data_IF_213888469264
#
_entry.id   IF_213888469264
#
_cell.length_a   1.000
_cell.length_b   1.000
_cell.length_c   1.000
_cell.angle_alpha   90.00
_cell.angle_beta   90.00
_cell.angle_gamma   90.00
#
_symmetry.space_group_name_H-M   'P 1'
#
loop_
_entity.id
_entity.type
_entity.pdbx_description
1 polymer ?
#
# COMPACT_ATOMS: atom_id res chain seq x y z
N UNK A 1 -18.30 3.06 9.33
CA UNK A 1 -17.90 3.75 8.50
C UNK A 1 -18.45 5.02 8.04
N UNK A 2 -19.46 4.75 6.96
CA UNK A 2 -20.62 5.52 6.78
C UNK A 2 -21.18 6.42 8.35
N UNK A 3 -21.42 5.96 9.50
CA UNK A 3 -21.40 6.96 10.22
C UNK A 3 -20.81 7.96 10.41
N UNK A 4 -19.72 7.47 11.15
CA UNK A 4 -18.50 8.09 11.57
C UNK A 4 -18.33 9.19 10.33
N UNK A 5 -18.36 9.14 9.03
CA UNK A 5 -18.45 9.79 8.03
C UNK A 5 -19.42 11.19 8.01
N UNK A 6 -20.78 10.83 7.78
CA UNK A 6 -21.80 11.56 8.62
C UNK A 6 -21.43 12.25 9.42
N UNK A 7 -21.66 11.74 10.75
CA UNK A 7 -21.04 12.51 11.48
C UNK A 7 -20.32 13.62 12.15
N UNK A 8 -18.58 13.14 10.85
CA UNK A 8 -17.93 14.04 10.79
C UNK A 8 -17.81 15.41 9.90
N UNK A 9 -18.80 15.36 9.06
CA UNK A 9 -19.61 15.81 8.13
C UNK A 9 -20.49 17.44 8.66
N UNK A 10 -20.69 16.56 9.73
CA UNK A 10 -21.75 18.07 10.87
C UNK A 10 -20.69 18.86 11.40
N UNK A 11 -19.51 18.72 11.43
CA UNK A 11 -18.47 19.04 12.07
C UNK A 11 -18.64 20.75 11.21
N UNK A 12 -18.33 21.95 11.70
CA UNK A 12 -18.04 22.98 11.02
C UNK A 12 -15.73 23.16 10.55
N UNK A 13 -15.45 22.37 9.54
CA UNK A 13 -14.33 22.58 9.55
C UNK A 13 -13.96 23.12 8.07
N UNK A 14 -12.50 24.35 8.08
CA UNK A 14 -12.35 24.63 6.54
C UNK A 14 -11.72 23.54 5.71
N UNK A 15 -11.15 22.27 6.14
CA UNK A 15 -10.89 21.28 5.67
C UNK A 15 -10.93 19.85 6.40
N UNK A 16 -11.02 18.67 5.25
CA UNK A 16 -11.03 17.73 5.69
C UNK A 16 -9.35 16.94 5.55
N UNK A 17 -8.73 15.88 6.16
CA UNK A 17 -7.87 15.05 5.95
C UNK A 17 -8.03 13.45 5.63
N UNK A 18 -8.25 13.08 5.08
CA UNK A 18 -8.31 11.41 4.85
C UNK A 18 -7.51 10.62 4.55
N UNK A 19 -7.08 9.27 5.00
CA UNK A 19 -6.02 8.20 4.77
C UNK A 19 -6.47 7.18 4.55
N UNK A 20 -6.67 6.57 3.32
CA UNK A 20 -6.78 5.34 2.54
C UNK A 20 -7.52 5.19 1.45
N UNK A 21 -7.78 4.50 0.84
CA UNK A 21 -8.90 4.41 -0.69
C UNK A 21 -10.42 3.92 -0.14
N UNK A 22 -10.30 3.62 0.89
CA UNK A 22 -11.77 2.87 1.63
C UNK A 22 -12.11 4.34 2.13
N UNK A 23 -11.48 4.88 2.89
CA UNK A 23 -11.86 6.50 3.67
C UNK A 23 -11.83 7.61 2.98
N UNK A 24 -11.10 7.52 2.28
CA UNK A 24 -11.26 8.45 0.97
C UNK A 24 -12.75 8.48 0.40
N UNK A 25 -12.72 7.13 -0.01
CA UNK A 25 -14.00 7.03 -0.91
C UNK A 25 -15.74 7.81 0.27
N UNK A 26 -15.66 6.47 0.92
CA UNK A 26 -16.42 7.00 1.77
C UNK A 26 -17.02 8.74 2.55
N UNK A 27 -16.09 9.28 2.38
CA UNK A 27 -15.81 10.48 2.85
C UNK A 27 -16.23 11.37 1.60
N UNK A 28 -15.90 11.09 0.35
CA UNK A 28 -15.89 11.95 -1.05
C UNK A 28 -17.30 11.70 -1.27
N UNK A 29 -18.17 10.64 -0.52
CA UNK A 29 -19.58 10.49 -0.92
C UNK A 29 -20.10 11.24 -0.39
N UNK A 30 -19.61 11.66 0.90
CA UNK A 30 -20.87 12.15 1.89
C UNK A 30 -20.35 13.75 2.30
N UNK A 31 -19.22 13.80 1.28
CA UNK A 31 -18.98 15.55 1.51
C UNK A 31 -19.16 16.68 -0.02
N UNK A 32 -20.06 17.30 0.08
CA UNK A 32 -20.15 17.85 -1.39
C UNK A 32 -19.17 19.07 -1.51
N UNK A 33 -18.91 20.33 -0.58
CA UNK A 33 -18.40 20.96 -0.37
C UNK A 33 -16.83 21.33 0.09
N UNK A 34 -17.41 20.75 1.36
CA UNK A 34 -15.79 20.81 2.12
C UNK A 34 -14.52 20.70 1.70
N UNK A 35 -13.56 21.44 1.19
CA UNK A 35 -12.09 20.55 0.83
C UNK A 35 -11.69 19.86 1.51
N UNK A 36 -11.71 18.75 0.51
CA UNK A 36 -10.91 17.56 1.38
C UNK A 36 -9.68 17.34 0.69
N UNK A 37 -8.55 16.97 1.22
CA UNK A 37 -7.26 16.27 1.17
C UNK A 37 -6.94 14.72 1.56
N UNK A 38 -6.52 14.07 0.39
CA UNK A 38 -6.81 12.62 0.51
C UNK A 38 -5.17 12.49 0.46
N UNK A 39 -4.69 11.53 1.15
CA UNK A 39 -4.18 10.25 0.97
C UNK A 39 -4.05 8.90 0.48
N UNK A 40 -4.19 8.35 -0.73
CA UNK A 40 -4.92 7.44 -0.90
C UNK A 40 -3.20 6.54 -1.98
N UNK A 41 -3.94 5.30 -2.20
CA UNK A 41 -3.07 4.85 -2.92
C UNK A 41 -3.41 4.35 -3.84
N UNK A 42 -4.74 3.82 -4.54
CA UNK A 42 -5.52 4.04 -5.71
C UNK A 42 -6.45 5.22 -5.78
N UNK A 43 -6.36 6.51 -5.83
CA UNK A 43 -7.16 7.45 -6.02
C UNK A 43 -7.86 7.49 -7.33
N UNK A 44 -7.25 6.36 -8.28
CA UNK A 44 -8.22 6.77 -9.63
C UNK A 44 -9.33 6.54 -10.13
N UNK A 45 -10.21 5.40 -9.20
CA UNK A 45 -11.59 5.32 -9.14
C UNK A 45 -12.16 6.43 -9.50
N UNK A 46 -11.91 7.65 -8.85
CA UNK A 46 -12.26 8.83 -8.23
C UNK A 46 -11.99 9.99 -8.64
N UNK A 47 -10.77 10.25 -9.21
CA UNK A 47 -10.40 11.47 -9.50
C UNK A 47 -9.21 11.28 -10.63
N UNK A 48 -9.96 11.65 -11.71
CA UNK A 48 -9.36 11.77 -13.05
C UNK A 48 -9.67 13.10 -13.70
N UNK A 49 -9.27 14.09 -14.37
CA UNK A 49 -7.34 13.42 -14.35
C UNK A 49 -6.24 14.30 -12.95
N UNK A 50 -5.62 13.85 -12.87
CA UNK A 50 -4.73 14.09 -11.79
C UNK A 50 -4.22 15.54 -11.72
N UNK A 51 -4.59 16.09 -12.84
CA UNK A 51 -3.73 17.20 -12.80
C UNK A 51 -5.23 18.56 -12.50
N UNK A 52 -6.35 18.01 -12.56
CA UNK A 52 -7.19 19.26 -11.98
C UNK A 52 -8.13 17.57 -11.59
N UNK A 53 -8.14 17.91 -10.58
CA UNK A 53 -8.91 16.69 -9.22
C UNK A 53 -10.59 17.90 -9.69
N UNK A 54 -11.50 17.18 -9.57
CA UNK A 54 -13.13 17.31 -9.83
C UNK A 54 -13.22 17.40 -8.72
N UNK A 55 -14.26 19.06 -8.68
CA UNK A 55 -14.94 19.04 -7.32
C UNK A 55 -13.73 19.94 -6.14
N UNK A 56 -14.41 19.25 -5.04
CA UNK A 56 -13.64 19.77 -3.66
C UNK A 56 -12.32 18.88 -2.83
N UNK A 57 -11.68 17.86 -4.12
CA UNK A 57 -10.77 17.19 -3.62
C UNK A 57 -9.54 17.57 -4.29
N UNK A 58 -8.60 17.80 -3.78
CA UNK A 58 -7.00 17.44 -3.79
C UNK A 58 -6.05 16.48 -3.04
N UNK A 59 -4.79 16.37 -3.03
CA UNK A 59 -4.28 15.33 -2.23
C UNK A 59 -2.56 14.71 -2.81
N UNK A 60 -2.62 13.40 -1.77
CA UNK A 60 -1.06 13.05 -2.44
C UNK A 60 -1.27 11.74 -2.87
N UNK A 61 -0.77 11.41 -4.07
CA UNK A 61 -0.89 9.20 -4.19
C UNK A 61 0.17 8.64 -3.48
N UNK A 62 0.26 7.15 -3.46
CA UNK A 62 1.58 7.09 -2.98
C UNK A 62 1.85 6.16 -4.04
N UNK A 63 1.05 6.09 -4.97
CA UNK A 63 1.66 5.09 -6.80
C UNK A 63 2.06 3.57 -6.28
N UNK A 64 1.36 2.97 -4.90
CA UNK A 64 1.52 1.89 -4.71
C UNK A 64 0.30 0.63 -5.87
N UNK A 65 -0.65 1.21 -6.33
CA UNK A 65 -0.72 -0.07 -7.21
C UNK A 65 -0.44 0.29 -8.62
N UNK A 66 0.55 1.07 -9.14
CA UNK A 66 1.27 1.06 -10.87
C UNK A 66 3.00 0.13 -9.88
N UNK A 67 2.71 0.62 -8.65
CA UNK A 67 4.43 -0.30 -8.44
C UNK A 67 4.07 -1.61 -7.92
N UNK A 68 3.00 -2.08 -8.12
CA UNK A 68 2.70 -3.47 -7.83
C UNK A 68 3.33 -4.93 -8.55
N UNK A 69 3.39 -4.82 -10.25
CA UNK A 69 3.93 -5.48 -10.83
C UNK A 69 5.32 -5.33 -10.69
N UNK A 70 5.76 -4.29 -10.32
CA UNK A 70 7.56 -3.92 -10.23
C UNK A 70 8.24 -4.74 -8.61
N UNK A 71 7.04 -4.60 -7.66
CA UNK A 71 7.48 -5.16 -6.64
C UNK A 71 7.18 -6.76 -6.57
N UNK A 72 6.44 -7.35 -7.66
CA UNK A 72 6.16 -8.81 -8.25
C UNK A 72 7.55 -8.92 -8.73
N UNK A 73 8.26 -8.07 -9.69
CA UNK A 73 9.38 -8.39 -10.32
C UNK A 73 10.74 -8.30 -9.24
N UNK A 74 10.97 -7.71 -8.45
CA UNK A 74 11.61 -7.58 -7.30
C UNK A 74 11.43 -8.89 -6.36
N UNK A 75 10.31 -9.52 -6.10
CA UNK A 75 10.22 -10.78 -5.48
C UNK A 75 10.94 -12.19 -6.16
N UNK A 76 10.62 -12.04 -7.31
CA UNK A 76 10.95 -12.75 -8.30
C UNK A 76 12.42 -12.68 -8.56
N UNK A 77 13.51 -11.71 -8.37
CA UNK A 77 14.59 -11.27 -8.76
C UNK A 77 15.09 -11.91 -7.03
N UNK A 78 14.40 -12.04 -5.47
CA UNK A 78 14.81 -12.70 -5.14
C UNK A 78 14.11 -14.08 -4.50
N UNK A 79 13.52 -14.68 -5.08
CA UNK A 79 12.99 -16.11 -5.15
C UNK A 79 12.72 -16.16 -6.52
N UNK A 80 13.81 -16.68 -6.97
CA UNK A 80 13.77 -16.79 -8.56
C UNK A 80 13.49 -18.45 -9.10
N UNK A 81 12.67 -19.06 -8.09
CA UNK A 81 12.39 -20.32 -8.14
C UNK A 81 10.54 -20.15 -7.67
N UNK A 82 10.25 -19.12 -7.49
CA UNK A 82 8.88 -19.25 -7.01
C UNK A 82 7.76 -18.83 -8.06
N UNK A 83 7.24 -19.86 -8.97
CA UNK A 83 6.15 -20.12 -9.51
C UNK A 83 4.38 -19.66 -8.85
N UNK A 84 4.09 -19.78 -7.71
CA UNK A 84 2.94 -19.80 -6.92
C UNK A 84 3.03 -18.32 -5.81
N UNK A 85 2.70 -17.00 -6.31
CA UNK A 85 2.23 -16.17 -5.08
C UNK A 85 1.47 -15.05 -5.09
N UNK A 86 0.92 -15.89 -3.50
CA UNK A 86 0.03 -15.52 -2.99
C UNK A 86 -0.15 -13.94 -3.00
N UNK A 87 -1.55 -13.15 -3.25
CA UNK A 87 -1.46 -11.81 -3.07
C UNK A 87 -2.45 -11.56 -2.26
N UNK A 88 -1.72 -11.03 -0.77
CA UNK A 88 -2.74 -10.55 -0.13
C UNK A 88 -3.36 -9.15 0.30
N UNK A 89 -4.61 -8.62 0.25
CA UNK A 89 -5.06 -7.58 -0.22
C UNK A 89 -6.75 -6.89 0.65
N UNK A 90 -6.94 -5.65 0.99
CA UNK A 90 -7.89 -5.35 1.23
C UNK A 90 -9.03 -5.24 -0.17
N UNK A 91 -10.28 -5.95 -0.48
CA UNK A 91 -10.46 -6.20 -2.01
C UNK A 91 -11.25 -4.86 -2.48
N UNK A 92 -11.46 -3.79 -1.56
CA UNK A 92 -12.19 -2.36 -1.69
C UNK A 92 -10.61 -1.45 -1.54
N UNK A 93 -9.54 -2.24 -1.62
CA UNK A 93 -8.15 -1.23 -1.59
C UNK A 93 -7.28 -1.45 -2.65
N UNK A 94 -7.50 -2.66 -3.34
CA UNK A 94 -6.54 -2.75 -4.08
C UNK A 94 -6.78 -3.40 -5.56
N UNK A 95 -7.92 -3.39 -5.55
CA UNK A 95 -8.60 -3.91 -7.43
C UNK A 95 -7.78 -3.74 -8.78
N UNK A 96 -7.46 -2.65 -8.88
CA UNK A 96 -6.92 -2.46 -9.76
C UNK A 96 -5.07 -2.95 -9.81
N UNK A 97 -4.87 -2.79 -8.48
CA UNK A 97 -3.11 -3.47 -8.10
C UNK A 97 -3.39 -4.98 -8.37
N UNK A 98 -4.67 -5.52 -7.72
CA UNK A 98 -4.37 -6.81 -8.37
C UNK A 98 -4.26 -7.33 -10.13
N UNK A 99 -5.57 -6.90 -10.38
CA UNK A 99 -5.48 -6.52 -12.07
C UNK A 99 -3.77 -6.22 -13.19
N UNK A 100 -3.31 -5.24 -12.74
CA UNK A 100 -1.80 -5.01 -13.24
C UNK A 100 -0.99 -5.67 -13.01
N UNK A 101 -1.04 -6.95 -11.78
CA UNK A 101 -0.11 -7.54 -11.54
C UNK A 101 -0.40 -9.17 -11.80
N UNK A 102 -1.36 -9.23 -11.74
CA UNK A 102 -2.18 -10.60 -12.49
C UNK A 102 -1.86 -10.48 -14.28
N UNK A 103 -1.95 -9.17 -15.03
CA UNK A 103 -1.43 -8.79 -16.02
C UNK A 103 0.39 -8.91 -16.15
N UNK A 104 0.89 -8.66 -15.48
CA UNK A 104 2.66 -8.63 -15.35
C UNK A 104 2.70 -10.37 -15.15
N UNK A 105 2.62 -11.14 -14.26
CA UNK A 105 2.75 -12.37 -13.73
C UNK A 105 3.11 -13.83 -14.70
N UNK A 106 2.30 -13.48 -15.94
CA UNK A 106 3.44 -14.56 -16.58
C UNK A 106 4.04 -14.47 -17.30
N UNK A 107 4.61 -13.46 -17.64
CA UNK A 107 5.60 -12.52 -17.99
C UNK A 107 7.17 -13.16 -17.27
N UNK A 108 6.59 -13.34 -15.86
CA UNK A 108 7.56 -13.53 -14.88
C UNK A 108 7.66 -14.97 -14.50
N UNK A 109 6.73 -15.61 -15.28
CA UNK A 109 6.79 -17.42 -14.85
C UNK A 109 5.93 -17.33 -13.62
N UNK A 110 4.94 -16.37 -12.96
CA UNK A 110 4.05 -16.46 -11.77
C UNK A 110 2.80 -16.82 -12.19
N UNK A 111 2.39 -17.89 -11.18
CA UNK A 111 1.15 -17.60 -11.11
C UNK A 111 0.14 -17.13 -9.94
N UNK A 112 -0.38 -15.89 -9.81
CA UNK A 112 -0.71 -15.16 -8.66
C UNK A 112 -1.88 -15.33 -8.39
N UNK A 113 -2.44 -16.39 -7.53
CA UNK A 113 -3.38 -16.04 -6.38
C UNK A 113 -3.63 -15.14 -5.00
N UNK A 114 -5.20 -14.82 -5.13
CA UNK A 114 -5.59 -13.28 -4.14
C UNK A 114 -5.78 -13.95 -3.76
N UNK A 115 -5.78 -13.15 -1.94
CA UNK A 115 -6.32 -13.88 -1.08
C UNK A 115 -6.79 -12.48 -0.09
N UNK A 116 -8.09 -12.49 0.49
CA UNK A 116 -8.87 -10.92 0.74
C UNK A 116 -9.14 -11.03 2.43
N UNK A 117 -8.79 -9.69 2.59
CA UNK A 117 -8.87 -9.40 4.07
C UNK A 117 -9.18 -8.08 3.85
N UNK A 118 -10.88 -7.70 3.90
CA UNK A 118 -11.76 -6.70 4.11
C UNK A 118 -11.89 -6.26 5.49
N UNK A 119 -11.73 -6.74 6.81
CA UNK A 119 -12.13 -6.77 7.57
C UNK A 119 -10.63 -7.48 9.14
N UNK A 120 -10.62 -7.16 9.75
CA UNK A 120 -9.40 -7.44 11.06
C UNK A 120 -9.67 -9.09 11.82
N UNK A 121 -11.21 -9.15 11.24
CA UNK A 121 -11.68 -10.45 11.93
C UNK A 121 -11.00 -11.97 10.92
N UNK A 122 -10.97 -11.20 9.74
CA UNK A 122 -10.09 -12.37 8.47
C UNK A 122 -9.26 -12.66 8.30
N UNK A 123 -8.48 -11.83 8.99
CA UNK A 123 -6.90 -12.18 8.67
C UNK A 123 -6.24 -13.74 9.32
N UNK A 124 -6.85 -13.91 10.38
CA UNK A 124 -6.10 -15.30 11.11
C UNK A 124 -6.99 -16.51 10.20
N UNK A 125 -8.19 -16.40 9.90
CA UNK A 125 -8.94 -17.22 8.48
C UNK A 125 -7.82 -17.73 7.15
N UNK A 126 -7.81 -16.42 6.66
CA UNK A 126 -6.56 -16.27 5.90
C UNK A 126 -5.22 -17.04 5.75
N UNK A 127 -4.21 -16.18 6.63
CA UNK A 127 -3.24 -16.99 6.87
C UNK A 127 -3.32 -18.17 7.29
N UNK A 128 -4.36 -18.71 7.66
CA UNK A 128 -4.63 -20.43 7.49
C UNK A 128 -4.89 -21.04 6.38
N UNK A 129 -5.90 -20.18 5.35
CA UNK A 129 -5.92 -20.74 4.05
C UNK A 129 -4.75 -20.51 3.27
N UNK A 130 -3.67 -19.62 3.82
CA UNK A 130 -2.56 -19.27 2.69
C UNK A 130 -1.14 -20.69 3.34
N UNK A 131 -1.31 -21.04 4.59
CA UNK A 131 -0.50 -21.76 5.03
C UNK A 131 -0.94 -23.32 4.28
N UNK A 132 -2.10 -23.59 3.98
CA UNK A 132 -2.61 -24.70 3.41
C UNK A 132 -1.94 -25.20 1.77
N UNK A 133 -1.88 -23.73 1.53
CA UNK A 133 -2.10 -23.38 0.00
C UNK A 133 -0.54 -23.49 -0.75
N UNK A 134 -0.04 -23.31 0.60
CA UNK A 134 1.72 -23.53 0.28
C UNK A 134 2.36 -22.65 -1.08
N UNK A 135 2.21 -21.46 -0.92
CA UNK A 135 2.50 -20.32 -1.79
C UNK A 135 4.33 -20.59 -1.73
N UNK A 136 5.06 -19.86 -2.86
CA UNK A 136 6.82 -19.67 -2.81
C UNK A 136 6.81 -18.37 -2.12
N UNK A 137 5.84 -17.37 -2.49
CA UNK A 137 6.54 -16.24 -1.56
C UNK A 137 4.52 -15.68 -1.35
N UNK A 138 4.86 -14.85 -0.33
CA UNK A 138 3.96 -13.89 -0.09
C UNK A 138 4.02 -12.41 -0.34
N UNK A 139 2.71 -11.52 -1.24
CA UNK A 139 3.17 -10.35 -1.72
C UNK A 139 2.21 -9.55 -0.78
N UNK A 140 2.31 -8.53 0.22
CA UNK A 140 1.12 -7.88 1.02
C UNK A 140 1.28 -6.63 0.47
N UNK A 141 -0.43 -6.62 -0.16
CA UNK A 141 -0.73 -5.09 -0.73
C UNK A 141 -0.80 -3.74 0.63
N UNK A 142 -0.73 -3.13 0.63
CA UNK A 142 -0.15 -2.01 1.36
C UNK A 142 -1.82 -1.14 1.52
N UNK A 143 -2.67 -1.65 2.69
CA UNK A 143 -3.87 -0.96 3.24
C UNK A 143 -4.39 -0.97 4.03
N UNK A 144 -5.04 -0.03 4.66
CA UNK A 144 -5.16 0.14 6.06
C UNK A 144 -5.51 -0.64 7.13
N UNK A 145 -6.14 -1.84 6.23
CA UNK A 145 -6.61 -3.11 7.40
C UNK A 145 -5.15 -3.87 7.94
N UNK A 146 -4.38 -4.12 6.44
CA UNK A 146 -3.13 -4.83 6.56
C UNK A 146 -1.65 -3.98 7.48
N UNK A 147 -1.78 -2.50 7.15
CA UNK A 147 -0.61 -1.89 7.74
C UNK A 147 -1.13 -1.29 9.26
N UNK A 148 -2.26 -1.45 10.11
CA UNK A 148 -2.70 -0.94 11.45
C UNK A 148 -2.48 -2.14 12.12
N UNK A 149 -1.67 -1.41 13.64
CA UNK A 149 -0.96 -2.49 14.69
C UNK A 149 -2.28 -3.25 15.30
N UNK A 150 -2.21 -5.05 15.58
CA UNK A 150 -0.85 -5.25 15.72
C UNK A 150 -0.53 -6.24 14.13
N UNK A 151 -1.55 -5.86 13.04
CA UNK A 151 -1.43 -6.91 12.09
C UNK A 151 -0.30 -7.45 11.28
N UNK A 152 0.62 -5.99 11.32
CA UNK A 152 2.01 -6.11 10.66
C UNK A 152 2.78 -7.36 11.06
N UNK A 153 3.08 -7.01 12.50
CA UNK A 153 3.56 -8.16 13.28
C UNK A 153 2.93 -9.56 13.42
N UNK A 154 1.67 -9.35 13.11
CA UNK A 154 1.09 -11.23 12.81
C UNK A 154 1.39 -11.58 11.48
N UNK A 155 1.61 -11.15 10.19
CA UNK A 155 2.02 -11.39 9.29
C UNK A 155 3.16 -11.33 8.98
N UNK A 156 4.51 -10.39 10.10
CA UNK A 156 5.50 -11.00 9.78
C UNK A 156 5.88 -12.31 10.38
N UNK A 157 5.42 -12.78 12.00
CA UNK A 157 5.91 -13.73 12.57
C UNK A 157 5.13 -14.99 11.65
N UNK A 158 3.93 -14.90 11.34
CA UNK A 158 3.12 -15.68 10.02
C UNK A 158 4.44 -16.55 9.12
N UNK A 159 4.85 -15.22 8.57
CA UNK A 159 5.47 -15.65 7.39
C UNK A 159 7.04 -16.16 7.65
N UNK A 160 7.35 -15.76 8.87
CA UNK A 160 8.83 -16.33 8.88
C UNK A 160 8.23 -17.96 10.08
N UNK A 161 7.36 -17.81 10.23
CA UNK A 161 6.65 -19.60 10.98
C UNK A 161 6.57 -20.52 9.43
N UNK A 162 6.11 -20.00 8.66
CA UNK A 162 5.98 -20.91 7.23
C UNK A 162 7.06 -20.47 6.10
N UNK A 163 8.11 -19.90 6.48
CA UNK A 163 9.51 -19.97 6.16
C UNK A 163 9.06 -19.50 4.79
N UNK A 164 7.85 -18.14 4.80
CA UNK A 164 7.67 -17.80 3.11
C UNK A 164 8.07 -16.48 3.54
N UNK A 165 9.11 -16.20 2.07
CA UNK A 165 9.46 -14.91 1.62
C UNK A 165 8.02 -13.88 1.16
N UNK A 166 8.82 -12.90 1.82
CA UNK A 166 7.56 -11.61 1.72
C UNK A 166 7.94 -10.26 1.35
N UNK A 167 7.18 -9.57 0.16
CA UNK A 167 7.54 -7.72 -0.18
C UNK A 167 6.08 -7.85 0.17
N UNK A 168 6.63 -6.49 0.71
CA UNK A 168 5.75 -5.54 1.05
C UNK A 168 5.74 -3.97 0.87
N UNK A 169 4.92 -2.60 0.77
CA UNK A 169 5.10 -1.70 0.65
C UNK A 169 5.30 -0.72 1.96
N UNK A 170 5.17 -0.87 2.92
CA UNK A 170 5.21 -0.16 4.55
C UNK A 170 6.43 -1.02 5.58
N UNK A 171 7.26 0.00 5.93
CA UNK A 171 8.20 -0.86 7.35
C UNK A 171 7.30 0.01 8.02
N UNK A 172 7.39 -0.82 9.38
CA UNK A 172 7.11 -0.51 10.43
C UNK A 172 8.53 -0.90 11.33
N UNK A 173 8.66 0.40 12.28
CA UNK A 173 9.85 0.36 12.72
C UNK A 173 10.10 -0.61 13.78
N UNK A 174 8.91 -2.12 14.14
CA UNK A 174 8.92 -2.93 15.21
C UNK A 174 9.00 -3.96 14.46
N UNK A 175 8.60 -4.12 13.45
CA UNK A 175 8.48 -5.30 12.23
C UNK A 175 9.51 -5.71 10.91
N UNK A 176 11.32 -5.96 12.01
CA UNK A 176 12.28 -5.69 10.98
C UNK A 176 12.27 -6.94 10.02
N UNK A 177 11.08 -7.49 9.53
CA UNK A 177 11.17 -8.70 8.91
C UNK A 177 10.95 -8.59 7.28
N UNK A 178 10.70 -7.84 6.97
CA UNK A 178 10.22 -8.00 4.78
C UNK A 178 11.51 -6.65 3.71
N UNK A 179 11.68 -7.91 2.85
CA UNK A 179 11.88 -7.09 2.02
C UNK A 179 10.32 -5.68 1.47
N UNK A 180 11.25 -4.96 0.99
CA UNK A 180 9.88 -3.34 1.28
C UNK A 180 10.36 -2.33 -0.10
N UNK A 181 9.78 -2.15 -1.12
CA UNK A 181 9.54 -1.22 -2.09
C UNK A 181 8.89 -0.14 -1.23
N UNK A 182 8.88 1.14 -1.01
CA UNK A 182 8.24 1.89 0.03
C UNK A 182 8.39 3.17 -0.76
N UNK A 183 8.14 4.48 -0.39
CA UNK A 183 7.89 5.63 -0.09
C UNK A 183 8.58 6.05 1.26
N UNK A 184 8.98 7.29 0.96
CA UNK A 184 9.41 8.25 2.39
C UNK A 184 8.37 9.18 2.70
N UNK A 185 7.91 8.25 4.04
CA UNK A 185 6.32 8.74 4.42
C UNK A 185 6.60 10.15 5.03
N UNK A 186 7.55 10.81 5.14
CA UNK A 186 7.73 12.23 5.56
C UNK A 186 7.62 12.95 4.22
N UNK A 187 7.71 12.82 3.06
CA UNK A 187 7.08 13.57 1.97
C UNK A 187 5.84 13.84 1.49
N UNK A 188 5.13 12.13 2.21
CA UNK A 188 3.72 12.35 1.89
C UNK A 188 2.98 13.32 2.71
N UNK A 189 3.59 13.29 3.92
CA UNK A 189 2.54 14.16 4.74
C UNK A 189 2.95 15.30 4.92
N UNK A 190 4.04 15.78 4.61
CA UNK A 190 4.75 16.84 4.25
C UNK A 190 3.86 17.57 2.81
N UNK A 191 3.67 17.07 2.16
CA UNK A 191 2.53 17.44 1.00
C UNK A 191 1.59 17.08 0.90
N UNK A 192 1.08 16.55 1.81
CA UNK A 192 -0.48 16.61 2.42
C UNK A 192 -0.94 17.98 3.20
N UNK A 193 -0.03 18.12 3.74
CA UNK A 193 0.34 19.40 4.79
C UNK A 193 0.57 20.86 4.04
N UNK A 194 1.16 20.66 2.79
CA UNK A 194 1.20 21.97 2.07
C UNK A 194 -0.40 21.97 1.38
N UNK A 195 -1.00 21.07 0.91
CA UNK A 195 -2.19 21.41 0.29
C UNK A 195 -2.94 21.46 0.95
N UNK A 196 -3.04 21.30 2.55
CA UNK A 196 -4.00 21.99 3.67
C UNK A 196 -3.55 22.87 4.06
N UNK A 197 -2.12 24.31 3.72
CA UNK A 197 -2.21 25.24 3.87
C UNK A 197 -2.35 26.16 3.01
N UNK A 198 -2.47 25.49 1.54
CA UNK A 198 -3.01 26.65 0.91
C UNK A 198 -4.56 26.88 0.55
N UNK A 199 -5.25 25.48 0.83
CA UNK A 199 -6.54 25.66 0.97
C UNK A 199 -6.55 26.36 2.49
N UNK A 200 -6.36 26.67 3.61
CA UNK A 200 -6.62 27.46 4.41
C UNK A 200 -6.17 29.00 3.60
N UNK A 201 -5.13 29.12 3.31
CA UNK A 201 -4.93 30.27 2.28
C UNK A 201 -5.54 30.63 1.21
N UNK A 202 -6.88 30.27 1.03
CA UNK A 202 -7.79 30.39 -0.09
C UNK A 202 -7.97 29.69 -1.28
N UNK A 203 -6.96 28.45 -1.67
CA UNK A 203 -6.80 28.43 -2.96
C UNK A 203 -7.77 27.01 -3.03
N UNK A 204 -8.47 27.11 -4.39
CA UNK A 204 -9.85 25.86 -4.26
C UNK A 204 -8.66 24.62 -4.57
N UNK A 205 -9.58 23.23 -4.00
CA UNK A 205 -8.74 22.03 -4.36
C UNK A 205 -8.84 21.94 -6.02
N UNK A 206 -10.10 22.33 -6.32
CA UNK A 206 -9.85 21.84 -7.93
C UNK A 206 -8.72 22.69 -8.77
N UNK A 207 -7.88 23.55 -8.16
CA UNK A 207 -6.96 24.08 -8.51
C UNK A 207 -5.19 23.22 -8.46
N UNK A 208 -5.64 22.81 -7.37
CA UNK A 208 -4.47 21.87 -6.89
C UNK A 208 -4.09 20.22 -7.03
N UNK A 209 -3.40 20.25 -8.43
CA UNK A 209 -3.08 18.79 -8.68
C UNK A 209 -3.17 18.22 -7.77
N UNK A 210 -3.23 16.56 -7.72
CA UNK A 210 -3.21 15.72 -6.74
C UNK A 210 -1.57 15.19 -7.36
N UNK A 211 -0.84 15.48 -5.54
CA UNK A 211 0.45 15.32 -6.16
C UNK A 211 1.12 13.67 -6.06
N UNK A 212 1.50 13.14 -6.97
CA UNK A 212 2.31 11.63 -6.79
C UNK A 212 3.87 12.00 -6.08
N UNK A 213 4.23 11.03 -5.40
CA UNK A 213 5.54 10.92 -4.74
C UNK A 213 6.09 10.37 -5.49
N UNK A 214 7.28 10.91 -6.03
CA UNK A 214 8.61 10.58 -6.68
C UNK A 214 9.35 9.57 -6.33
N UNK A 215 9.74 9.95 -4.53
CA UNK A 215 10.92 9.29 -4.24
C UNK A 215 10.54 7.92 -3.36
N UNK A 216 10.58 6.41 -3.98
CA UNK A 216 10.87 5.16 -3.54
C UNK A 216 11.67 4.59 -3.28
N UNK A 217 11.75 4.05 -1.97
CA UNK A 217 13.08 3.13 -1.45
C UNK A 217 13.01 1.73 -1.36
N UNK A 218 13.96 0.96 -1.70
CA UNK A 218 14.27 -0.39 -1.68
C UNK A 218 14.93 -0.53 -0.30
N UNK A 219 14.33 -1.47 0.67
CA UNK A 219 15.36 -1.70 2.00
C UNK A 219 15.25 -3.47 1.91
N UNK A 220 16.20 -3.77 2.22
CA UNK A 220 16.14 -5.02 2.37
C UNK A 220 16.91 -5.50 3.37
N UNK A 221 16.25 -7.03 4.13
CA UNK A 221 16.53 -7.16 5.52
C UNK A 221 17.28 -8.63 5.32
N UNK A 222 18.27 -8.31 5.44
CA UNK A 222 19.34 -9.43 5.82
C UNK A 222 19.39 -10.80 6.04
N UNK A 223 18.97 -10.26 7.73
CA UNK A 223 18.15 -11.13 8.87
C UNK A 223 17.24 -12.54 8.60
N UNK A 224 16.24 -11.43 7.92
CA UNK A 224 14.77 -12.18 7.86
C UNK A 224 15.33 -12.96 6.52
N UNK A 225 16.24 -12.62 5.16
CA UNK A 225 16.29 -13.15 4.02
C UNK A 225 17.42 -14.62 4.44
N UNK A 226 18.48 -14.08 5.74
CA UNK A 226 19.04 -15.48 5.90
C UNK A 226 18.48 -16.74 6.83
N UNK A 227 17.54 -15.76 7.70
CA UNK A 227 16.10 -16.81 8.59
C UNK A 227 15.67 -17.80 7.48
N UNK A 228 15.57 -17.21 6.22
CA UNK A 228 14.70 -17.53 5.19
C UNK A 228 15.61 -18.89 4.38
N UNK A 229 16.52 -18.35 4.37
CA UNK A 229 17.57 -19.50 3.38
C UNK A 229 17.55 -18.67 1.96
N UNK A 230 17.59 -17.25 1.93
CA UNK A 230 17.86 -16.83 1.11
C UNK A 230 19.13 -16.00 0.33
N UNK A 231 19.39 -16.08 -0.81
CA UNK A 231 20.58 -15.41 -0.93
C UNK A 231 20.11 -14.11 -1.54
N UNK A 232 20.26 -12.96 -1.37
CA UNK A 232 19.89 -11.69 -1.99
C UNK A 232 21.41 -11.63 -3.19
N UNK A 233 20.10 -11.15 -4.67
CA UNK A 233 21.52 -10.99 -5.46
C UNK A 233 22.08 -9.54 -4.93
N UNK A 234 23.91 -9.40 -5.58
CA UNK A 234 24.69 -8.55 -5.28
C UNK A 234 23.94 -7.22 -6.10
N UNK A 235 23.07 -7.80 -7.00
CA UNK A 235 22.71 -6.22 -8.04
C UNK A 235 20.98 -5.59 -7.44
N UNK A 236 20.54 -6.51 -6.64
CA UNK A 236 19.77 -5.75 -5.86
C UNK A 236 20.05 -5.22 -4.18
N UNK A 237 21.38 -6.01 -3.86
CA UNK A 237 21.58 -4.53 -2.52
C UNK A 237 23.01 -3.57 -3.40
N UNK A 238 23.18 -3.32 -4.16
CA UNK A 238 23.02 -1.99 -4.58
C UNK A 238 22.67 -1.36 -5.13
N UNK A 239 21.35 -1.55 -5.28
CA UNK A 239 19.68 -0.86 -5.74
C UNK A 239 18.98 -0.56 -4.57
N UNK A 240 19.40 -0.83 -3.16
CA UNK A 240 18.89 -1.17 -2.26
C UNK A 240 19.27 0.33 -1.26
N UNK A 241 18.37 1.29 -1.07
CA UNK A 241 19.14 1.97 -0.20
C UNK A 241 18.72 2.03 1.34
N UNK A 242 18.40 0.86 1.20
CA UNK A 242 18.92 0.72 3.07
C UNK A 242 18.41 -1.29 3.16
N UNK A 243 19.56 -0.93 3.93
CA UNK A 243 20.30 -3.01 4.14
C UNK A 243 20.28 -3.30 5.65
N UNK A 244 19.54 -3.73 6.21
CA UNK A 244 19.26 -3.74 7.21
C UNK A 244 19.63 -5.94 7.86
N UNK A 245 20.29 -5.18 9.11
CA UNK A 245 21.51 -6.55 9.56
C UNK A 245 20.47 -7.31 11.08
#
# INVERSE_FOLDING_TARGET
MPRLAGELVQVPVDALFTMGTRAERIVAEAVETTPLVVYSCDPFEHVTPLAHPAGNLTGVTCMTTELSPKRLELLKEVVPKASRVMFLQDPEAASNAVKLTQEAAPRLGVRLQVANVGVPEELQPELTMIANERPDALFVFPDVVLSSYPRPQELADFALKAHLPTMRAFRFRRCGRAHVLRRAQSEIYTSAAEQVAKILDGARPAELPLRQATRFELVINLKTAKALGLMIPQSLLLRADEVTQ
#
